data_IF_983491628384
#
_entry.id   IF_983491628384
#
_cell.length_a   1.000
_cell.length_b   1.000
_cell.length_c   1.000
_cell.angle_alpha   90.00
_cell.angle_beta   90.00
_cell.angle_gamma   90.00
#
_symmetry.space_group_name_H-M   'P 1'
#
loop_
_entity.id
_entity.type
_entity.pdbx_description
1 polymer ?
#
# COMPACT_ATOMS: atom_id res chain seq x y z
N UNK A 1 14.83 -0.32 -1.20
CA UNK A 1 14.45 0.91 -0.89
C UNK A 1 13.10 -0.02 -0.16
N UNK A 2 12.50 0.24 0.86
CA UNK A 2 11.05 0.20 1.58
C UNK A 2 9.98 1.72 1.51
N UNK A 3 8.69 1.00 1.47
CA UNK A 3 7.69 2.22 1.61
C UNK A 3 7.04 1.60 2.63
N UNK A 4 6.66 2.72 3.94
CA UNK A 4 5.75 2.98 5.14
C UNK A 4 4.73 3.53 4.98
N UNK A 5 3.27 3.88 4.41
CA UNK A 5 2.79 4.85 4.45
C UNK A 5 1.62 4.74 5.66
N UNK A 6 1.22 5.61 5.75
CA UNK A 6 -0.08 5.88 6.81
C UNK A 6 -1.55 5.17 5.52
N UNK A 7 -2.29 4.15 6.08
CA UNK A 7 -3.79 4.10 5.69
C UNK A 7 -4.03 5.49 4.28
N UNK A 8 -4.70 4.98 3.60
CA UNK A 8 -5.57 5.81 2.23
C UNK A 8 -6.64 6.52 2.64
N UNK A 9 -7.10 5.99 3.69
CA UNK A 9 -8.64 6.55 4.29
C UNK A 9 -7.93 7.44 5.92
N UNK A 10 -6.64 7.50 5.67
CA UNK A 10 -5.98 8.06 7.50
C UNK A 10 -6.42 9.41 7.41
N UNK A 11 -6.31 10.57 7.21
CA UNK A 11 -6.33 11.87 6.25
C UNK A 11 -6.00 12.76 7.56
N UNK A 12 -5.86 12.27 9.25
CA UNK A 12 -5.09 13.54 10.13
C UNK A 12 -4.00 13.66 9.64
N UNK A 13 -3.15 12.91 10.41
CA UNK A 13 -1.61 13.26 9.53
C UNK A 13 -0.94 12.07 9.26
N UNK A 14 -0.96 12.05 7.83
CA UNK A 14 -0.88 11.23 6.51
C UNK A 14 0.68 11.13 6.48
N UNK A 15 1.43 10.29 6.53
CA UNK A 15 2.79 9.78 6.32
C UNK A 15 3.03 8.76 5.13
N UNK A 16 3.73 9.09 4.91
CA UNK A 16 5.17 8.23 4.05
C UNK A 16 6.72 8.41 4.41
N UNK A 17 7.03 6.81 4.74
CA UNK A 17 8.15 6.99 5.11
C UNK A 17 9.38 5.79 4.51
N UNK A 18 10.40 6.41 3.29
CA UNK A 18 11.16 5.71 2.58
C UNK A 18 12.38 5.28 3.80
N UNK A 19 12.63 4.02 3.82
CA UNK A 19 13.45 3.57 4.21
C UNK A 19 14.60 2.25 3.37
N UNK A 20 16.33 2.72 3.23
CA UNK A 20 17.30 2.36 2.92
C UNK A 20 17.32 1.12 3.42
N UNK A 21 17.40 -0.39 2.95
CA UNK A 21 17.65 -1.69 3.66
C UNK A 21 18.52 -2.11 2.50
N UNK A 22 19.53 -2.87 3.47
CA UNK A 22 20.60 -3.58 2.32
C UNK A 22 19.98 -4.82 1.87
N UNK A 23 18.92 -5.42 2.09
CA UNK A 23 18.23 -6.58 1.55
C UNK A 23 17.10 -6.84 1.82
N UNK A 24 16.60 -7.76 1.60
CA UNK A 24 14.84 -7.93 2.33
C UNK A 24 15.24 -8.66 2.96
N UNK A 25 15.75 -8.64 3.95
CA UNK A 25 15.48 -9.32 5.48
C UNK A 25 14.44 -9.28 6.18
N UNK A 26 13.67 -10.43 6.76
CA UNK A 26 12.71 -10.27 7.53
C UNK A 26 12.62 -9.36 8.77
N UNK A 27 13.94 -9.81 9.14
CA UNK A 27 13.72 -8.74 10.48
C UNK A 27 13.16 -7.00 10.51
N UNK A 28 14.07 -6.92 9.77
CA UNK A 28 13.72 -4.99 9.85
C UNK A 28 12.62 -4.92 9.27
N UNK A 29 11.22 -5.48 8.82
CA UNK A 29 10.26 -4.93 9.21
C UNK A 29 9.57 -5.40 10.26
N UNK A 30 10.23 -6.01 11.11
CA UNK A 30 9.99 -6.85 12.48
C UNK A 30 10.53 -5.48 13.49
N UNK A 31 11.28 -5.13 13.47
CA UNK A 31 11.51 -4.04 13.77
C UNK A 31 11.21 -2.85 13.79
N UNK A 32 10.92 -2.66 12.76
CA UNK A 32 10.16 -1.59 11.92
C UNK A 32 8.63 -1.13 13.14
N UNK A 33 7.98 -2.30 12.91
CA UNK A 33 6.73 -2.72 12.84
C UNK A 33 6.58 -3.26 14.66
N UNK A 34 7.41 -3.08 15.98
CA UNK A 34 7.99 -3.61 16.84
C UNK A 34 6.50 -3.37 18.04
N UNK A 35 6.17 -1.95 17.61
CA UNK A 35 5.51 -1.06 18.76
C UNK A 35 4.05 -1.13 18.10
N UNK A 36 3.93 -0.96 16.69
CA UNK A 36 2.44 -1.26 15.85
C UNK A 36 1.39 -1.43 16.48
N UNK A 37 0.27 -1.39 16.44
CA UNK A 37 -1.01 -2.04 16.50
C UNK A 37 -1.78 -1.75 15.43
N UNK A 38 -2.69 -2.64 14.35
CA UNK A 38 -3.48 -2.34 13.51
C UNK A 38 -2.46 -3.13 12.01
N UNK A 39 -3.92 -2.84 11.43
CA UNK A 39 -3.77 -4.10 9.93
C UNK A 39 -2.49 -3.25 9.26
N UNK A 40 -1.59 -3.99 8.45
CA UNK A 40 -0.77 -3.77 7.35
C UNK A 40 -1.35 -4.23 6.24
N UNK A 41 -1.36 -3.16 4.92
CA UNK A 41 -2.30 -3.58 3.59
C UNK A 41 -0.56 -3.58 3.02
N UNK A 42 -0.26 -5.52 2.36
CA UNK A 42 0.72 -5.63 1.91
C UNK A 42 0.81 -6.57 0.88
N UNK A 43 2.10 -6.44 -0.47
CA UNK A 43 1.63 -7.66 -1.69
C UNK A 43 1.97 -8.42 -1.46
N UNK A 44 1.23 -9.12 0.03
CA UNK A 44 1.33 -10.92 0.00
C UNK A 44 3.04 -11.56 -0.30
N UNK A 45 4.06 -10.45 0.14
CA UNK A 45 5.55 -11.93 0.54
C UNK A 45 5.33 -12.26 1.98
N UNK A 46 6.12 -13.47 1.72
CA UNK A 46 5.68 -14.51 2.84
C UNK A 46 6.62 -13.62 4.63
N UNK A 47 7.74 -12.44 4.19
CA UNK A 47 7.67 -11.89 5.18
C UNK A 47 7.17 -11.27 5.99
N UNK A 48 5.88 -10.60 5.65
CA UNK A 48 4.77 -9.78 5.97
C UNK A 48 3.61 -10.76 6.58
N UNK A 49 3.74 -12.25 6.29
CA UNK A 49 2.81 -13.12 7.05
C UNK A 49 3.56 -13.54 8.25
N UNK A 50 4.79 -13.16 8.55
CA UNK A 50 6.29 -13.34 9.60
C UNK A 50 5.78 -12.28 10.60
N UNK A 51 4.69 -11.07 9.87
CA UNK A 51 4.51 -9.44 10.50
C UNK A 51 3.36 -10.40 11.98
N UNK A 52 2.27 -11.22 11.05
CA UNK A 52 0.80 -11.22 11.57
C UNK A 52 1.20 -12.46 13.27
N UNK A 53 2.53 -13.07 12.85
CA UNK A 53 2.97 -14.78 13.25
C UNK A 53 3.50 -13.70 14.99
N UNK A 54 4.47 -13.04 14.33
CA UNK A 54 5.50 -12.78 15.67
C UNK A 54 4.98 -11.50 16.10
N UNK A 55 3.94 -10.34 15.75
CA UNK A 55 3.73 -9.01 16.50
C UNK A 55 2.18 -9.50 17.36
N UNK A 56 2.52 -9.12 18.27
CA UNK A 56 1.03 -9.14 18.84
C UNK A 56 0.48 -7.94 18.54
N UNK A 57 -1.10 -8.18 17.88
CA UNK A 57 -1.91 -6.59 17.58
C UNK A 57 -1.56 -6.67 15.89
N UNK A 58 -0.57 -7.09 15.77
CA UNK A 58 -0.59 -6.49 13.81
C UNK A 58 -1.69 -7.62 13.66
N UNK A 59 -2.36 -7.46 12.16
CA UNK A 59 -2.84 -8.15 11.02
C UNK A 59 -2.42 -7.72 9.78
N UNK A 60 -1.90 -8.83 8.99
CA UNK A 60 -1.98 -8.42 8.00
C UNK A 60 -2.75 -8.60 7.06
N UNK A 61 -3.19 -8.01 6.14
CA UNK A 61 -4.32 -7.94 4.80
C UNK A 61 -3.34 -7.86 3.74
N UNK A 62 -4.12 -8.79 2.78
CA UNK A 62 -3.14 -9.03 1.58
C UNK A 62 -3.88 -8.14 0.21
N UNK A 63 -3.12 -7.65 -0.43
CA UNK A 63 -3.43 -7.08 -1.62
C UNK A 63 -4.49 -7.93 -2.42
N UNK A 64 -5.82 -7.09 -3.27
CA UNK A 64 -5.83 -7.66 -4.15
C UNK A 64 -5.78 -7.42 -5.44
N UNK A 65 -4.98 -6.49 -5.75
CA UNK A 65 -4.18 -5.73 -7.34
C UNK A 65 -2.92 -6.77 -7.35
N UNK A 66 -2.38 -7.58 -6.43
CA UNK A 66 -1.81 -8.78 -6.91
C UNK A 66 -2.18 -10.05 -7.09
N UNK A 67 -3.17 -10.55 -6.43
CA UNK A 67 -4.13 -11.33 -6.40
C UNK A 67 -4.37 -11.48 -7.60
N UNK A 68 -4.94 -10.67 -8.32
CA UNK A 68 -5.52 -10.53 -9.58
C UNK A 68 -4.79 -10.75 -10.92
N UNK A 69 -3.04 -10.42 -10.59
CA UNK A 69 -2.10 -10.31 -11.23
C UNK A 69 -1.76 -10.99 -12.24
N UNK A 70 -2.19 -12.78 -11.84
CA UNK A 70 -1.71 -14.05 -12.19
C UNK A 70 -2.93 -14.04 -13.79
N UNK A 71 -3.85 -13.75 -13.25
CA UNK A 71 -5.16 -13.75 -14.01
C UNK A 71 -5.00 -12.54 -15.24
N UNK A 72 -4.78 -11.28 -14.79
CA UNK A 72 -4.33 -10.58 -15.86
C UNK A 72 -2.82 -10.73 -16.98
N UNK A 73 -2.31 -11.92 -16.75
CA UNK A 73 -1.21 -11.98 -17.28
C UNK A 73 -1.27 -12.87 -18.02
N UNK A 74 -2.34 -13.84 -17.47
CA UNK A 74 -3.08 -14.96 -18.36
C UNK A 74 -3.71 -14.82 -19.15
N UNK A 75 -5.03 -13.48 -18.90
CA UNK A 75 -5.53 -13.42 -20.32
C UNK A 75 -4.92 -12.67 -21.32
N UNK A 76 -3.98 -11.46 -20.81
CA UNK A 76 -2.53 -10.85 -21.49
C UNK A 76 -1.76 -11.85 -22.30
N UNK A 77 -1.66 -12.91 -22.26
CA UNK A 77 -1.17 -14.15 -22.99
C UNK A 77 -1.73 -14.94 -24.15
N UNK A 78 -2.83 -14.63 -23.76
CA UNK A 78 -3.65 -15.63 -24.37
C UNK A 78 -4.00 -14.54 -25.32
N UNK A 79 -4.71 -13.60 -25.38
CA UNK A 79 -5.67 -12.48 -26.23
C UNK A 79 -4.60 -12.30 -27.19
N UNK A 80 -2.91 -12.23 -27.16
CA UNK A 80 -2.05 -12.35 -28.04
C UNK A 80 -1.95 -13.63 -29.53
N UNK A 81 -2.61 -14.80 -29.02
CA UNK A 81 -2.97 -15.86 -29.50
C UNK A 81 -4.02 -16.19 -30.26
N UNK A 82 -5.09 -15.59 -29.38
CA UNK A 82 -6.81 -16.17 -29.81
C UNK A 82 -7.94 -15.06 -28.78
N UNK A 83 -7.66 -14.03 -29.53
CA UNK A 83 -8.69 -12.78 -28.65
C UNK A 83 -10.00 -13.34 -28.83
N UNK A 84 -10.73 -14.38 -29.65
CA UNK A 84 -12.03 -14.50 -28.98
C UNK A 84 -12.33 -15.67 -28.37
N UNK A 85 -11.06 -16.74 -27.94
CA UNK A 85 -11.27 -17.53 -26.90
C UNK A 85 -10.86 -17.11 -25.24
N UNK A 86 -10.20 -15.84 -25.02
CA UNK A 86 -10.19 -15.26 -23.97
C UNK A 86 -11.49 -14.74 -23.45
N UNK A 87 -12.73 -14.55 -23.82
CA UNK A 87 -14.14 -14.28 -22.76
C UNK A 87 -14.53 -15.24 -22.46
N UNK A 88 -13.82 -16.73 -22.21
CA UNK A 88 -14.59 -18.09 -22.01
C UNK A 88 -13.52 -18.31 -20.63
N UNK A 89 -12.49 -17.83 -21.18
CA UNK A 89 -11.73 -18.52 -20.00
C UNK A 89 -11.60 -17.96 -18.73
N UNK A 90 -11.09 -19.10 -17.77
CA UNK A 90 -11.46 -18.88 -16.38
C UNK A 90 -10.75 -17.72 -15.85
N UNK A 91 -9.64 -17.30 -16.39
CA UNK A 91 -8.51 -16.32 -16.22
C UNK A 91 -9.50 -15.20 -16.27
N UNK A 92 -9.94 -14.97 -17.43
CA UNK A 92 -11.08 -13.96 -17.39
C UNK A 92 -12.26 -13.50 -16.66
N UNK A 93 -13.45 -14.72 -16.29
CA UNK A 93 -13.87 -14.81 -15.72
C UNK A 93 -13.50 -14.55 -14.13
N UNK A 94 -12.40 -14.80 -13.39
CA UNK A 94 -12.21 -14.41 -12.77
C UNK A 94 -11.87 -12.83 -12.43
N UNK A 95 -11.15 -12.17 -13.68
CA UNK A 95 -10.75 -10.64 -13.35
C UNK A 95 -12.39 -10.30 -13.55
N UNK A 96 -13.40 -10.84 -14.16
CA UNK A 96 -14.53 -10.30 -14.26
C UNK A 96 -15.50 -9.97 -12.63
N UNK A 97 -15.44 -11.15 -12.06
CA UNK A 97 -15.87 -11.48 -10.48
C UNK A 97 -15.02 -10.56 -9.42
N UNK A 98 -13.72 -9.91 -10.12
CA UNK A 98 -12.57 -9.40 -8.80
C UNK A 98 -13.47 -7.71 -9.49
N UNK A 99 -13.76 -7.72 -10.86
CA UNK A 99 -13.46 -6.24 -11.23
C UNK A 99 -15.02 -5.91 -10.53
N UNK A 100 -15.89 -6.48 -10.44
CA UNK A 100 -17.45 -6.33 -9.78
C UNK A 100 -17.28 -5.47 -8.51
N UNK A 101 -16.53 -6.36 -7.44
CA UNK A 101 -16.31 -5.40 -6.08
C UNK A 101 -15.19 -4.72 -5.78
N UNK A 102 -14.52 -4.66 -7.18
CA UNK A 102 -13.58 -3.18 -6.90
C UNK A 102 -14.95 -2.03 -7.65
N UNK A 103 -15.23 -2.57 -8.05
CA UNK A 103 -16.47 -1.29 -8.79
C UNK A 103 -17.07 -0.60 -7.93
N UNK A 104 -17.70 -1.42 -6.93
CA UNK A 104 -18.25 -1.35 -5.58
C UNK A 104 -18.06 -0.51 -4.45
N UNK A 105 -16.43 -0.98 -4.44
CA UNK A 105 -15.80 -0.43 -3.50
C UNK A 105 -15.29 0.85 -4.28
N UNK A 106 -15.36 1.37 -5.16
CA UNK A 106 -14.93 2.52 -5.46
C UNK A 106 -15.98 3.24 -5.19
N UNK A 107 -17.02 3.14 -5.12
CA UNK A 107 -18.11 3.79 -5.38
C UNK A 107 -18.49 4.27 -3.65
N UNK A 108 -17.82 3.34 -2.64
CA UNK A 108 -17.77 3.72 -1.53
C UNK A 108 -17.06 4.36 -0.80
N UNK A 109 -15.87 5.04 -1.41
CA UNK A 109 -14.49 5.67 -1.58
C UNK A 109 -14.48 7.25 -0.50
N UNK A 110 -15.61 7.85 -0.73
CA UNK A 110 -16.11 9.01 -0.02
C UNK A 110 -16.79 8.87 0.97
N UNK A 111 -17.54 7.78 1.60
CA UNK A 111 -18.01 7.19 2.19
C UNK A 111 -17.46 7.36 3.85
N UNK A 112 -17.99 7.68 4.87
CA UNK A 112 -17.24 7.23 6.30
C UNK A 112 -16.88 6.29 6.43
N UNK A 113 -15.70 5.53 6.98
CA UNK A 113 -15.33 4.37 7.55
C UNK A 113 -16.39 3.15 7.52
N UNK A 114 -17.45 3.65 8.99
CA UNK A 114 -18.98 2.83 9.27
C UNK A 114 -19.77 2.54 8.29
N UNK A 115 -20.31 3.56 7.22
CA UNK A 115 -21.30 3.30 6.15
C UNK A 115 -20.14 2.67 5.13
N UNK A 116 -19.19 2.93 5.57
CA UNK A 116 -18.19 2.05 3.97
C UNK A 116 -18.61 0.65 4.54
N UNK A 117 -18.14 0.22 5.71
CA UNK A 117 -18.09 -0.96 6.31
C UNK A 117 -19.24 -1.76 6.16
N UNK A 118 -20.59 -1.17 6.32
CA UNK A 118 -21.55 -1.70 6.68
C UNK A 118 -22.11 -1.79 4.89
N UNK A 119 -22.31 -0.89 3.82
CA UNK A 119 -21.53 -1.34 2.14
C UNK A 119 -21.00 -2.39 1.93
N UNK A 120 -19.47 -2.51 2.61
CA UNK A 120 -19.08 -3.93 2.02
C UNK A 120 -19.52 -4.85 2.52
N UNK A 121 -20.33 -5.30 4.04
CA UNK A 121 -20.90 -6.40 4.89
C UNK A 121 -21.98 -6.83 3.55
N UNK A 122 -22.77 -5.89 3.41
CA UNK A 122 -24.11 -6.17 2.23
C UNK A 122 -23.43 -6.20 0.82
N UNK A 123 -23.24 -5.86 0.67
CA UNK A 123 -22.90 -5.79 -0.97
C UNK A 123 -21.40 -5.97 -1.87
N UNK A 124 -20.31 -6.15 -1.41
CA UNK A 124 -19.09 -6.36 -1.20
C UNK A 124 -19.00 -8.02 -0.83
N UNK A 125 -19.37 -8.74 0.46
CA UNK A 125 -19.22 -9.92 0.94
C UNK A 125 -19.48 -11.26 0.18
N UNK A 126 -20.89 -11.05 -0.11
CA UNK A 126 -21.24 -11.45 -0.59
C UNK A 126 -20.38 -11.92 -2.48
N UNK A 127 -19.80 -11.02 -3.25
CA UNK A 127 -19.46 -11.70 -4.45
C UNK A 127 -18.04 -12.38 -3.85
N UNK A 128 -17.58 -11.61 -3.02
CA UNK A 128 -16.20 -12.26 -2.41
C UNK A 128 -16.48 -13.42 -2.03
N UNK A 129 -17.10 -14.16 -1.32
CA UNK A 129 -17.53 -15.35 -0.78
C UNK A 129 -18.01 -16.22 -2.27
N UNK A 130 -18.75 -15.44 -2.97
CA UNK A 130 -19.05 -16.57 -4.44
C UNK A 130 -17.76 -16.45 -4.93
N UNK A 131 -17.25 -15.84 -5.32
CA UNK A 131 -15.74 -15.92 -6.05
C UNK A 131 -15.06 -16.50 -5.23
N UNK A 132 -14.41 -16.85 -4.63
CA UNK A 132 -14.02 -17.81 -3.23
C UNK A 132 -14.66 -19.08 -3.53
N UNK A 133 -15.82 -19.85 -3.36
CA UNK A 133 -16.19 -20.75 -3.46
C UNK A 133 -16.54 -21.25 -5.25
N UNK A 134 -16.27 -20.24 -6.03
CA UNK A 134 -16.25 -20.52 -7.51
C UNK A 134 -15.02 -21.15 -7.65
N UNK A 135 -13.86 -20.32 -6.85
CA UNK A 135 -12.20 -20.40 -7.17
C UNK A 135 -12.01 -21.80 -7.13
N UNK A 136 -12.55 -22.36 -5.59
CA UNK A 136 -12.68 -23.55 -5.51
C UNK A 136 -12.77 -24.96 -6.37
N UNK A 137 -14.16 -24.58 -6.59
CA UNK A 137 -14.75 -25.53 -7.52
C UNK A 137 -13.85 -25.60 -8.93
N UNK A 138 -13.75 -24.32 -9.76
CA UNK A 138 -12.57 -24.66 -10.52
C UNK A 138 -11.25 -25.89 -10.20
N UNK A 139 -10.52 -25.23 -9.50
CA UNK A 139 -9.43 -26.19 -8.73
C UNK A 139 -9.75 -27.92 -9.14
N UNK A 140 -11.17 -27.93 -8.11
CA UNK A 140 -11.36 -29.17 -7.69
C UNK A 140 -12.01 -29.89 -8.99
N UNK A 141 -12.47 -29.40 -10.46
CA UNK A 141 -13.30 -29.82 -11.35
C UNK A 141 -11.99 -29.83 -12.62
N UNK A 142 -10.50 -29.60 -11.64
CA UNK A 142 -9.62 -29.49 -12.88
C UNK A 142 -9.91 -28.37 -14.13
N UNK A 143 -10.58 -27.92 -14.10
CA UNK A 143 -10.66 -26.80 -15.05
C UNK A 143 -9.43 -26.34 -16.05
N UNK A 144 -8.84 -25.89 -14.89
CA UNK A 144 -7.26 -25.68 -15.88
C UNK A 144 -5.80 -26.13 -15.03
N UNK A 145 -5.32 -26.33 -15.74
CA UNK A 145 -3.72 -27.09 -15.14
C UNK A 145 -3.01 -26.32 -14.36
N UNK A 146 -2.75 -27.03 -13.29
CA UNK A 146 -2.32 -26.39 -11.66
C UNK A 146 -0.77 -25.13 -11.33
N UNK A 147 -0.17 -25.58 -12.72
CA UNK A 147 1.25 -24.74 -13.14
C UNK A 147 0.85 -23.96 -14.27
N UNK A 148 0.12 -23.90 -14.75
CA UNK A 148 -1.20 -22.59 -15.78
C UNK A 148 -0.48 -21.41 -14.59
N UNK A 149 -1.01 -20.42 -15.45
CA UNK A 149 -1.05 -18.91 -14.51
C UNK A 149 -2.26 -19.07 -13.89
N UNK A 150 -3.10 -19.49 -14.90
CA UNK A 150 -4.46 -19.34 -13.99
C UNK A 150 -4.86 -20.02 -12.73
N UNK A 151 -4.10 -21.45 -13.14
CA UNK A 151 -3.78 -22.41 -11.99
C UNK A 151 -2.89 -22.12 -10.92
N UNK A 152 -2.24 -21.53 -11.08
CA UNK A 152 -1.14 -20.55 -10.22
C UNK A 152 -2.41 -19.30 -9.27
N UNK A 153 -2.67 -18.95 -10.13
CA UNK A 153 -3.57 -17.70 -9.65
C UNK A 153 -5.04 -17.97 -8.50
N UNK A 154 -5.36 -18.97 -9.28
CA UNK A 154 -6.70 -20.27 -8.27
C UNK A 154 -5.71 -20.32 -6.92
N UNK A 155 -4.67 -21.46 -6.87
CA UNK A 155 -4.03 -21.41 -5.72
C UNK A 155 -3.77 -20.39 -4.60
N UNK A 156 -2.88 -19.24 -5.42
CA UNK A 156 -2.88 -18.37 -4.34
C UNK A 156 -4.02 -17.79 -4.08
N UNK A 157 -4.82 -17.51 -4.52
CA UNK A 157 -6.10 -16.81 -4.21
C UNK A 157 -6.51 -17.43 -2.85
N UNK A 158 -6.93 -18.92 -3.28
CA UNK A 158 -7.42 -19.64 -2.57
C UNK A 158 -6.75 -19.74 -0.73
N UNK A 159 -5.72 -19.92 -1.09
CA UNK A 159 -4.12 -20.02 0.62
C UNK A 159 -4.39 -18.59 0.56
N UNK A 160 -4.50 -17.62 0.24
CA UNK A 160 -4.33 -16.13 0.69
C UNK A 160 -5.96 -15.70 1.22
N UNK A 161 -6.79 -16.64 1.05
CA UNK A 161 -8.33 -16.34 1.58
C UNK A 161 -8.42 -15.58 2.39
N UNK A 162 -8.35 -15.81 3.64
CA UNK A 162 -7.73 -15.73 4.92
C UNK A 162 -7.60 -13.73 4.85
N UNK A 163 -6.35 -13.92 4.34
CA UNK A 163 -5.77 -12.37 4.33
C UNK A 163 -6.53 -11.69 3.43
N UNK A 164 -6.79 -12.14 2.02
CA UNK A 164 -7.49 -11.26 1.42
C UNK A 164 -9.11 -10.95 1.82
N UNK A 165 -9.52 -11.18 2.60
CA UNK A 165 -10.70 -10.71 3.44
C UNK A 165 -10.43 -10.12 4.47
N UNK A 166 -9.16 -9.65 4.98
CA UNK A 166 -9.60 -8.64 6.23
C UNK A 166 -9.73 -7.48 5.87
N UNK A 167 -10.23 -6.70 4.41
CA UNK A 167 -10.34 -5.38 4.13
C UNK A 167 -11.93 -5.30 4.35
N UNK A 168 -12.82 -6.67 4.31
CA UNK A 168 -14.15 -6.46 4.70
C UNK A 168 -14.53 -6.37 6.17
N UNK A 169 -13.59 -6.38 7.00
CA UNK A 169 -13.89 -5.98 8.55
C UNK A 169 -13.61 -4.97 9.51
N UNK A 170 -12.87 -3.85 8.76
CA UNK A 170 -13.26 -2.73 8.69
C UNK A 170 -12.59 -1.64 7.35
N UNK A 171 -13.78 -0.39 7.89
CA UNK A 171 -14.03 0.23 6.69
C UNK A 171 -12.66 1.35 6.36
N UNK A 172 -11.92 1.22 6.93
CA UNK A 172 -10.39 2.04 6.85
C UNK A 172 -9.26 1.08 6.57
N UNK A 173 -9.94 0.28 6.45
CA UNK A 173 -9.08 -0.60 5.23
C UNK A 173 -8.78 -0.88 4.34
N UNK A 174 -7.87 -0.51 2.83
CA UNK A 174 -7.93 -0.45 1.43
C UNK A 174 -8.39 -1.83 1.27
N UNK A 175 -8.80 -2.13 -0.29
CA UNK A 175 -8.65 -3.22 -0.68
C UNK A 175 -7.62 -3.78 -1.37
N UNK A 176 -6.70 -2.69 -1.57
CA UNK A 176 -5.33 -2.88 -1.78
C UNK A 176 -4.52 -1.79 -1.59
N UNK A 177 -2.65 -2.61 -1.98
CA UNK A 177 -1.92 -1.63 -0.81
C UNK A 177 -1.57 -0.38 -2.77
N UNK A 178 -2.06 -0.02 -3.89
CA UNK A 178 -2.05 0.87 -4.69
C UNK A 178 -1.38 2.26 -4.41
N UNK A 179 -2.18 2.40 -3.58
CA UNK A 179 -1.35 3.91 -2.65
C UNK A 179 0.22 3.76 -2.43
N UNK A 180 0.55 2.99 -1.42
CA UNK A 180 2.39 2.67 -1.60
C UNK A 180 2.82 2.29 -2.57
N UNK A 181 2.17 1.56 -3.26
CA UNK A 181 2.94 1.22 -5.16
C UNK A 181 3.17 2.51 -5.67
N UNK A 182 1.72 3.52 -5.40
CA UNK A 182 2.18 4.86 -6.44
C UNK A 182 3.56 5.81 -5.50
N UNK A 183 3.47 5.54 -4.47
CA UNK A 183 4.28 6.50 -3.66
C UNK A 183 5.93 5.65 -4.06
N UNK A 184 6.52 4.23 -3.95
CA UNK A 184 7.41 3.64 -4.45
C UNK A 184 7.85 3.98 -5.88
N UNK A 185 6.47 4.04 -6.57
CA UNK A 185 6.80 4.27 -7.96
C UNK A 185 7.70 6.27 -8.30
N UNK A 186 7.31 6.75 -7.42
CA UNK A 186 7.98 7.90 -7.16
C UNK A 186 9.60 8.15 -7.27
N UNK A 187 10.35 6.99 -6.46
CA UNK A 187 11.20 6.65 -6.13
C UNK A 187 12.16 5.88 -7.57
N UNK A 188 11.17 5.31 -7.84
CA UNK A 188 11.72 4.37 -8.96
C UNK A 188 12.18 5.01 -10.26
N UNK A 189 11.20 6.57 -10.76
CA UNK A 189 11.17 6.97 -11.39
C UNK A 189 12.32 7.76 -11.20
N UNK A 190 12.98 8.54 -10.17
CA UNK A 190 14.06 9.40 -10.12
C UNK A 190 15.07 8.11 -10.08
N UNK A 191 15.01 7.14 -10.04
CA UNK A 191 15.72 5.95 -10.21
C UNK A 191 16.53 6.31 -11.42
N UNK A 192 15.47 6.62 -12.82
CA UNK A 192 16.43 6.54 -14.00
C UNK A 192 17.00 7.95 -13.96
N UNK A 193 16.96 8.71 -13.23
CA UNK A 193 17.71 9.76 -13.33
C UNK A 193 19.19 9.82 -13.03
N UNK A 194 19.33 9.13 -11.38
CA UNK A 194 20.30 9.40 -11.11
C UNK A 194 21.12 7.46 -10.99
N UNK A 195 20.09 6.62 -11.28
CA UNK A 195 20.91 4.87 -11.81
C UNK A 195 20.94 4.43 -10.26
N UNK A 196 21.71 5.08 -9.59
CA UNK A 196 22.34 4.00 -8.21
C UNK A 196 22.70 5.27 -7.15
N UNK A 197 22.37 4.79 -6.19
CA UNK A 197 23.66 5.43 -4.81
C UNK A 197 24.85 4.86 -5.03
N UNK A 198 25.59 5.71 -4.84
CA UNK A 198 27.31 5.24 -4.34
C UNK A 198 27.43 4.19 -3.20
N UNK A 199 27.18 4.92 -2.14
CA UNK A 199 26.85 4.53 -0.81
C UNK A 199 25.61 4.39 -0.28
N UNK A 200 25.61 3.25 1.30
CA UNK A 200 24.42 3.25 1.93
C UNK A 200 23.79 4.32 2.53
N UNK A 201 25.16 5.31 2.92
CA UNK A 201 24.88 6.42 3.90
C UNK A 201 23.73 7.70 2.38
N UNK A 202 24.63 7.99 1.72
CA UNK A 202 23.58 8.39 0.44
C UNK A 202 22.24 8.03 0.17
N UNK A 203 22.09 6.53 -0.04
CA UNK A 203 20.77 6.41 0.00
C UNK A 203 20.31 6.20 1.06
N UNK A 204 20.28 6.11 2.49
CA UNK A 204 19.89 6.89 4.01
C UNK A 204 19.18 8.40 3.39
N UNK A 205 20.09 9.11 3.13
CA UNK A 205 20.05 10.19 3.10
C UNK A 205 18.55 10.41 2.00
N UNK A 206 18.53 10.14 0.58
CA UNK A 206 17.60 10.22 -0.38
C UNK A 206 16.45 9.44 0.28
N UNK A 207 16.58 8.63 0.89
CA UNK A 207 15.21 8.24 1.90
C UNK A 207 14.13 8.86 2.68
N UNK A 208 15.25 9.49 3.66
CA UNK A 208 14.91 10.72 4.25
C UNK A 208 13.78 11.75 3.76
N UNK A 209 14.96 12.47 2.54
CA UNK A 209 14.56 13.68 1.39
C UNK A 209 13.10 12.94 0.82
N UNK A 210 12.97 11.84 0.47
CA UNK A 210 11.66 11.38 0.08
C UNK A 210 10.80 11.45 0.74
N UNK A 211 10.93 10.82 2.54
CA UNK A 211 9.99 10.60 2.99
C UNK A 211 9.80 12.48 3.68
N UNK A 212 10.70 13.48 3.70
CA UNK A 212 9.59 14.61 4.23
C UNK A 212 9.23 14.91 2.55
N UNK A 213 9.56 15.18 1.52
CA UNK A 213 9.48 15.45 0.26
C UNK A 213 7.44 14.86 0.39
N UNK A 214 7.50 13.64 0.45
CA UNK A 214 6.05 13.19 0.51
C UNK A 214 5.05 13.28 1.28
N UNK A 215 5.58 13.01 2.54
CA UNK A 215 4.31 12.99 3.68
C UNK A 215 3.88 14.80 3.50
N UNK A 216 4.59 15.91 3.58
CA UNK A 216 4.83 17.28 3.03
C UNK A 216 3.33 17.18 1.84
N UNK A 217 3.42 16.58 0.57
CA UNK A 217 2.60 16.31 -0.20
C UNK A 217 1.30 15.92 0.25
N UNK A 218 1.27 14.99 1.16
CA UNK A 218 0.14 14.06 1.45
C UNK A 218 -0.76 15.56 2.48
N UNK A 219 0.29 16.24 3.26
CA UNK A 219 -0.43 17.34 4.18
C UNK A 219 -0.54 18.58 3.25
N UNK A 220 -0.92 18.08 2.17
CA UNK A 220 -1.11 19.79 1.25
C UNK A 220 -0.07 20.86 1.24
N UNK A 221 1.04 20.47 1.58
CA UNK A 221 2.62 21.67 1.24
C UNK A 221 2.70 21.90 0.31
N UNK A 222 3.67 22.46 -0.16
CA UNK A 222 4.33 22.69 -1.25
C UNK A 222 6.19 22.48 -0.54
N UNK A 223 6.61 21.63 -0.82
CA UNK A 223 8.04 20.48 -0.69
C UNK A 223 8.97 21.61 -0.65
N UNK A 224 9.06 22.51 -1.17
CA UNK A 224 9.96 23.45 -1.06
C UNK A 224 9.96 24.64 -0.02
N UNK A 225 9.05 25.11 0.05
CA UNK A 225 8.92 26.19 1.20
C UNK A 225 8.86 25.26 2.61
N UNK A 226 8.10 24.02 2.70
CA UNK A 226 8.53 23.19 3.74
C UNK A 226 10.15 22.76 3.98
N UNK A 227 10.77 22.56 2.72
CA UNK A 227 12.25 22.11 3.54
C UNK A 227 12.73 23.14 3.93
N UNK A 228 12.42 24.57 3.10
CA UNK A 228 13.14 25.80 3.25
C UNK A 228 12.90 26.10 5.01
N UNK A 229 11.74 26.02 5.41
CA UNK A 229 11.34 26.30 6.79
C UNK A 229 12.09 25.40 7.69
N UNK A 230 11.89 24.12 7.32
CA UNK A 230 12.94 22.92 8.68
C UNK A 230 14.24 22.87 8.40
N UNK A 231 14.54 23.64 7.36
CA UNK A 231 15.96 23.91 7.39
C UNK A 231 16.48 24.82 7.77
N UNK A 232 15.92 26.06 8.15
CA UNK A 232 16.07 27.52 8.97
C UNK A 232 15.47 27.22 10.15
N UNK A 233 14.77 26.62 10.85
CA UNK A 233 14.00 26.43 12.33
C UNK A 233 15.00 25.41 12.93
N UNK A 234 14.99 24.00 12.33
CA UNK A 234 15.50 23.00 12.94
C UNK A 234 17.07 23.24 13.38
N UNK A 235 18.17 23.92 12.96
CA UNK A 235 19.44 24.19 13.34
C UNK A 235 19.41 25.27 15.08
N UNK A 236 18.19 25.55 15.12
CA UNK A 236 17.61 26.67 16.08
C UNK A 236 17.26 26.07 17.68
N UNK A 237 16.81 24.56 17.23
CA UNK A 237 16.27 23.51 17.87
C UNK A 237 17.20 22.80 18.63
N UNK A 238 18.31 22.79 17.75
CA UNK A 238 19.72 21.74 18.33
C UNK A 238 20.51 22.55 19.69
N UNK A 239 20.90 21.72 20.64
CA UNK A 239 21.77 21.75 21.02
C UNK A 239 23.42 21.95 20.76
N UNK A 240 24.04 22.49 21.38
CA UNK A 240 25.67 22.03 20.83
C UNK A 240 25.88 20.98 20.78
N UNK A 241 25.55 19.98 21.01
CA UNK A 241 25.91 18.13 20.96
C UNK A 241 25.09 18.19 19.26
N UNK A 242 23.96 18.61 19.07
CA UNK A 242 22.98 17.93 18.09
C UNK A 242 21.31 17.48 18.37
N UNK A 243 21.51 17.73 19.39
CA UNK A 243 20.07 17.08 20.14
C UNK A 243 19.14 17.75 19.87
N UNK A 244 18.05 17.53 19.77
CA UNK A 244 16.98 18.27 19.78
C UNK A 244 15.89 17.57 20.66
N UNK A 245 15.24 18.87 21.02
CA UNK A 245 13.81 18.50 21.86
C UNK A 245 12.78 17.67 21.31
N UNK A 246 12.62 17.09 21.84
CA UNK A 246 10.86 16.15 20.73
C UNK A 246 9.80 17.06 20.54
N UNK A 247 9.67 17.52 21.83
CA UNK A 247 8.33 18.75 21.54
C UNK A 247 9.11 20.10 20.78
N UNK A 248 10.04 20.24 20.55
CA UNK A 248 10.12 21.19 19.17
C UNK A 248 9.79 20.67 18.26
N UNK A 249 10.25 19.36 18.21
CA UNK A 249 9.98 18.88 16.36
C UNK A 249 8.38 18.63 15.99
N UNK A 250 7.49 18.89 17.00
CA UNK A 250 5.95 18.87 16.44
C UNK A 250 6.16 19.97 16.28
N UNK A 251 6.68 21.12 16.46
CA UNK A 251 6.32 22.10 15.78
C UNK A 251 6.64 22.30 14.09
N UNK A 252 7.81 21.52 14.41
CA UNK A 252 7.94 21.76 12.38
C UNK A 252 7.66 20.34 11.73
N UNK A 253 6.33 19.64 12.44
CA UNK A 253 5.31 18.50 11.65
C UNK A 253 4.70 18.88 10.53
N UNK A 254 4.47 18.33 9.44
CA UNK A 254 3.94 18.38 8.53
C UNK A 254 2.15 18.53 9.04
N UNK A 255 1.60 18.62 9.53
CA UNK A 255 0.44 19.32 10.17
C UNK A 255 0.09 20.28 11.41
N UNK A 256 1.96 20.73 11.79
CA UNK A 256 1.75 21.72 12.69
C UNK A 256 0.93 22.89 12.05
N UNK A 257 0.16 23.53 13.25
CA UNK A 257 -0.95 24.57 13.10
C UNK A 257 0.44 26.21 12.70
N UNK A 258 1.53 25.79 13.22
CA UNK A 258 2.19 27.56 13.17
C UNK A 258 3.31 27.17 11.74
N UNK A 259 2.89 26.69 11.17
CA UNK A 259 3.73 26.63 9.52
C UNK A 259 3.27 27.64 9.08
N UNK A 260 4.57 28.67 8.31
CA UNK A 260 3.89 29.66 7.87
C UNK A 260 3.10 29.29 6.29
N UNK A 261 2.39 30.72 6.08
CA UNK A 261 1.09 30.24 4.87
C UNK A 261 2.14 29.80 3.96
N UNK A 262 3.20 30.28 3.05
CA UNK A 262 4.03 29.81 1.69
C UNK A 262 3.73 28.33 1.96
N UNK A 263 4.36 27.88 3.25
CA UNK A 263 4.42 25.76 3.34
C UNK A 263 3.24 25.50 2.56
N UNK A 264 1.91 26.35 2.80
CA UNK A 264 0.87 25.59 2.00
C UNK A 264 0.44 26.03 1.06
N UNK A 265 -0.74 25.05 0.19
CA UNK A 265 -0.84 24.84 -0.83
C UNK A 265 -2.21 25.94 -1.21
N UNK A 266 -2.38 26.77 -1.71
CA UNK A 266 -3.99 27.37 -1.77
C UNK A 266 -4.89 26.03 -1.84
N UNK A 267 -5.97 26.70 -1.08
CA UNK A 267 -7.17 25.54 -1.32
C UNK A 267 -7.76 26.09 -2.81
N UNK A 268 -7.75 24.89 -3.13
CA UNK A 268 -8.63 24.65 -4.73
C UNK A 268 -10.21 25.37 -4.32
N UNK A 269 -10.50 26.33 -4.85
CA UNK A 269 -12.07 26.56 -4.94
C UNK A 269 -12.94 25.89 -5.67
#
# INVERSE_FOLDING_TARGET
>A
MWVHRSGEFYKERPVVIYEYQKGRDHEKPLEFYRSYKGVLVTDSLEQYHLLDKKLPGVTNANCWAHARRAFADAVKAADKKDPGAVKSSVAYQALQKIAEFYQIDTELKELPATDRLTQRQTRIKPLVEDFFAWAKQQVTECAVPPKSRTGQGLNFVIHQEKYLKIFLTDGDIPIDNSASERAIRTFCIGKKNWMFHNTAKGAGASALVYSISKTAKLNNLRPYYYFRHILTELPKYCDEKGNIDPAKLDQLMPWAENLPEECRKPRRS
#
